data_IF_167238891710
#
_entry.id   IF_167238891710
#
_cell.length_a   1.000
_cell.length_b   1.000
_cell.length_c   1.000
_cell.angle_alpha   90.00
_cell.angle_beta   90.00
_cell.angle_gamma   90.00
#
_symmetry.space_group_name_H-M   'P 1'
#
loop_
_entity.id
_entity.type
_entity.pdbx_description
1 polymer ?
#
# COMPACT_ATOMS: atom_id res chain seq x y z
N UNK A 1 -74.53 4.08 8.38
CA UNK A 1 -73.43 2.98 8.08
C UNK A 1 -72.36 3.10 7.13
N UNK A 2 -72.70 3.88 5.69
CA UNK A 2 -71.84 4.12 4.78
C UNK A 2 -70.57 4.78 5.62
N UNK A 3 -70.74 6.02 6.47
CA UNK A 3 -69.45 6.67 6.91
C UNK A 3 -68.49 5.79 7.81
N UNK A 4 -69.06 4.80 8.47
CA UNK A 4 -68.03 3.89 9.23
C UNK A 4 -67.46 3.04 8.44
N UNK A 5 -67.83 2.77 6.98
CA UNK A 5 -67.08 2.28 6.03
C UNK A 5 -65.84 2.70 5.66
N UNK A 6 -66.14 4.27 4.82
CA UNK A 6 -64.95 4.93 4.25
C UNK A 6 -64.24 5.43 5.36
N UNK A 7 -64.41 5.34 6.99
CA UNK A 7 -63.79 5.46 7.90
C UNK A 7 -62.54 4.55 7.78
N UNK A 8 -63.38 3.34 7.83
CA UNK A 8 -62.39 1.89 7.69
C UNK A 8 -61.49 1.48 6.97
N UNK A 9 -61.84 1.86 5.35
CA UNK A 9 -61.14 1.61 4.35
C UNK A 9 -59.90 2.81 4.54
N UNK A 10 -60.30 3.98 4.92
CA UNK A 10 -59.30 5.26 5.40
C UNK A 10 -57.60 4.63 5.97
N UNK A 11 -58.32 4.04 7.17
CA UNK A 11 -57.34 3.43 7.77
C UNK A 11 -56.62 2.17 7.51
N UNK A 12 -57.17 1.18 6.45
CA UNK A 12 -56.55 0.11 6.31
C UNK A 12 -55.49 0.43 5.00
N UNK A 13 -55.42 1.76 4.55
CA UNK A 13 -54.58 2.09 3.24
C UNK A 13 -53.77 3.05 4.42
N UNK A 14 -53.46 3.70 5.68
CA UNK A 14 -52.71 4.52 6.04
C UNK A 14 -51.88 3.27 6.94
N UNK A 15 -52.45 1.47 7.17
CA UNK A 15 -51.35 1.12 7.71
C UNK A 15 -50.28 0.65 7.26
N UNK A 16 -51.46 -0.03 5.91
CA UNK A 16 -50.55 -0.24 4.08
C UNK A 16 -49.47 0.66 4.36
N UNK A 17 -49.67 1.78 3.95
CA UNK A 17 -48.56 2.62 3.30
C UNK A 17 -47.47 2.59 4.38
N UNK A 18 -47.81 3.23 6.40
CA UNK A 18 -46.89 2.47 6.79
C UNK A 18 -45.98 1.69 7.21
N UNK A 19 -46.96 0.19 6.70
CA UNK A 19 -46.23 -1.16 6.90
C UNK A 19 -45.13 -0.63 5.76
N UNK A 20 -44.84 -0.27 4.26
CA UNK A 20 -44.49 -0.01 3.06
C UNK A 20 -43.17 0.92 3.30
N UNK A 21 -43.42 2.15 3.93
CA UNK A 21 -42.53 2.82 5.03
C UNK A 21 -41.50 2.08 5.40
N UNK A 22 -42.24 1.67 6.48
CA UNK A 22 -40.96 1.18 7.47
C UNK A 22 -40.55 -0.36 6.48
N UNK A 23 -41.21 -1.26 5.87
CA UNK A 23 -39.89 -1.99 5.13
C UNK A 23 -38.87 -1.76 3.94
N UNK A 24 -39.37 -0.44 3.46
CA UNK A 24 -38.57 0.10 2.32
C UNK A 24 -37.17 0.68 3.47
N UNK A 25 -37.63 1.57 4.47
CA UNK A 25 -36.21 1.93 5.39
C UNK A 25 -35.62 0.86 5.73
N UNK A 26 -36.09 -0.55 6.29
CA UNK A 26 -35.86 -1.17 7.22
C UNK A 26 -34.89 -2.18 5.54
N UNK A 27 -34.83 -2.81 4.48
CA UNK A 27 -34.24 -2.43 3.23
C UNK A 27 -33.16 -1.58 3.12
N UNK A 28 -33.11 -0.61 2.92
CA UNK A 28 -32.44 0.58 2.85
C UNK A 28 -31.00 0.83 3.71
N UNK A 29 -31.47 0.12 4.94
CA UNK A 29 -30.88 -0.19 6.54
C UNK A 29 -29.94 -1.46 6.14
N UNK A 30 -30.96 -2.39 5.44
CA UNK A 30 -29.99 -3.21 5.01
C UNK A 30 -29.04 -3.25 4.08
N UNK A 31 -29.30 -2.26 3.26
CA UNK A 31 -28.24 -2.14 2.05
C UNK A 31 -27.05 -1.08 2.67
N UNK A 32 -27.40 -0.53 4.03
CA UNK A 32 -26.70 0.35 4.64
C UNK A 32 -25.68 -0.54 5.40
N UNK A 33 -26.47 -1.47 6.04
CA UNK A 33 -25.46 -2.36 6.81
C UNK A 33 -24.90 -3.43 5.91
N UNK A 34 -24.31 -3.60 4.80
CA UNK A 34 -23.80 -4.39 3.86
C UNK A 34 -22.74 -3.60 3.89
N UNK A 35 -22.30 -2.31 4.19
CA UNK A 35 -21.73 -1.62 4.13
C UNK A 35 -20.60 -1.07 5.19
N UNK A 36 -21.32 -1.98 6.36
CA UNK A 36 -20.38 -2.17 7.75
C UNK A 36 -19.08 -3.36 7.04
N UNK A 37 -18.03 -2.91 6.42
CA UNK A 37 -16.74 -3.49 6.26
C UNK A 37 -16.66 -4.11 7.55
N UNK A 38 -16.56 -5.49 7.76
CA UNK A 38 -16.31 -6.21 8.81
C UNK A 38 -15.28 -5.82 9.67
N UNK A 39 -15.46 -4.80 10.80
CA UNK A 39 -14.35 -4.23 11.35
C UNK A 39 -13.16 -5.78 12.32
N UNK A 40 -12.95 -6.69 11.22
CA UNK A 40 -11.94 -7.48 12.17
C UNK A 40 -10.71 -6.75 12.60
N UNK A 41 -10.61 -6.72 13.64
CA UNK A 41 -8.44 -5.85 14.21
C UNK A 41 -7.68 -6.65 12.96
N UNK A 42 -7.84 -7.25 12.14
CA UNK A 42 -6.84 -7.56 10.45
C UNK A 42 -7.08 -6.73 9.56
N UNK A 43 -7.99 -5.56 9.55
CA UNK A 43 -8.32 -4.40 8.64
C UNK A 43 -7.43 -3.97 8.47
N UNK A 44 -6.47 -3.47 9.25
CA UNK A 44 -5.04 -2.71 8.97
C UNK A 44 -3.85 -3.37 8.84
N UNK A 45 -3.86 -4.73 8.76
CA UNK A 45 -2.30 -5.39 7.75
C UNK A 45 -2.52 -5.04 6.79
N UNK A 46 -0.79 -5.08 6.73
CA UNK A 46 0.06 -5.26 5.38
C UNK A 46 -0.64 -5.45 4.28
N UNK A 47 -1.07 -7.08 4.14
CA UNK A 47 -1.75 -7.79 3.68
C UNK A 47 -3.03 -7.21 2.95
N UNK A 48 -3.91 -6.86 3.88
CA UNK A 48 -5.20 -6.45 3.56
C UNK A 48 -5.03 -5.01 2.90
N UNK A 49 -3.85 -4.60 2.81
CA UNK A 49 -3.88 -3.16 2.26
C UNK A 49 -2.99 -3.08 1.00
N UNK A 50 -2.15 -4.27 0.87
CA UNK A 50 -1.65 -4.37 -0.64
C UNK A 50 -2.99 -4.87 -1.48
N UNK A 51 -4.02 -5.85 -0.73
CA UNK A 51 -5.19 -6.58 -1.47
C UNK A 51 -6.03 -5.40 -1.81
N UNK A 52 -6.43 -4.65 -0.79
CA UNK A 52 -7.34 -3.43 -1.16
C UNK A 52 -6.67 -2.61 -2.56
N UNK A 53 -5.19 -1.72 -2.57
CA UNK A 53 -4.83 -1.28 -3.75
C UNK A 53 -5.01 -1.77 -4.85
N UNK A 54 -4.59 -3.30 -5.03
CA UNK A 54 -4.52 -4.15 -6.28
C UNK A 54 -5.67 -4.21 -6.87
N UNK A 55 -7.02 -4.28 -6.01
CA UNK A 55 -8.32 -4.13 -5.95
C UNK A 55 -8.78 -2.95 -7.36
N UNK A 56 -8.35 -1.86 -5.99
CA UNK A 56 -8.91 -0.37 -6.66
C UNK A 56 -8.09 0.43 -7.70
N UNK A 57 -6.73 0.02 -7.66
CA UNK A 57 -6.04 0.57 -9.48
C UNK A 57 -6.85 -0.23 -10.51
N UNK A 58 -7.14 -1.69 -10.35
CA UNK A 58 -7.45 -2.76 -11.23
C UNK A 58 -8.81 -2.00 -11.95
N UNK A 59 -9.87 -2.13 -10.69
CA UNK A 59 -11.05 -1.39 -10.94
C UNK A 59 -10.93 0.23 -11.53
N UNK A 60 -10.35 0.95 -11.08
CA UNK A 60 -9.78 2.51 -11.88
C UNK A 60 -9.38 2.05 -13.53
N UNK A 61 -8.97 1.36 -13.37
CA UNK A 61 -8.09 0.71 -14.92
C UNK A 61 -8.95 -0.23 -16.00
N UNK A 62 -10.61 -0.51 -14.89
CA UNK A 62 -11.59 -1.38 -15.57
C UNK A 62 -12.72 -0.65 -15.96
N UNK A 63 -12.69 0.25 -15.27
CA UNK A 63 -14.17 1.01 -15.65
C UNK A 63 -14.38 1.29 -17.00
N UNK A 64 -15.54 0.89 -17.16
CA UNK A 64 -16.51 1.56 -18.36
C UNK A 64 -16.68 2.77 -18.66
N UNK A 65 -16.14 3.91 -18.90
CA UNK A 65 -16.57 5.56 -19.19
C UNK A 65 -17.85 5.62 -19.77
N UNK A 66 -18.59 5.29 -20.94
CA UNK A 66 -19.55 5.20 -21.83
C UNK A 66 -20.90 4.50 -20.46
N UNK A 67 -20.63 4.20 -19.74
CA UNK A 67 -21.83 3.21 -18.82
C UNK A 67 -22.22 4.42 -18.03
N UNK A 68 -21.45 5.52 -17.49
CA UNK A 68 -21.36 6.13 -16.15
C UNK A 68 -22.64 7.67 -16.37
N UNK A 69 -22.97 7.53 -17.95
CA UNK A 69 -23.62 8.90 -18.31
C UNK A 69 -23.00 9.96 -18.11
N UNK A 70 -21.79 10.34 -18.10
CA UNK A 70 -21.19 11.91 -18.00
C UNK A 70 -21.27 12.59 -18.87
N UNK A 71 -21.02 13.79 -18.62
CA UNK A 71 -20.71 15.05 -19.44
C UNK A 71 -19.48 15.02 -20.01
N UNK A 72 -19.21 15.91 -21.48
CA UNK A 72 -17.50 15.50 -22.46
C UNK A 72 -16.79 15.86 -21.84
N UNK A 73 -17.10 16.97 -21.27
CA UNK A 73 -15.98 17.38 -20.69
C UNK A 73 -15.56 16.36 -19.61
N UNK A 74 -16.34 15.92 -18.48
CA UNK A 74 -15.96 15.29 -17.78
C UNK A 74 -15.51 13.77 -17.71
N UNK A 75 -15.99 13.03 -18.89
CA UNK A 75 -15.61 12.14 -19.87
C UNK A 75 -14.24 12.37 -20.03
N UNK A 76 -13.36 13.46 -20.82
CA UNK A 76 -12.28 13.33 -21.56
C UNK A 76 -11.37 13.80 -20.06
N UNK A 77 -11.65 14.24 -18.98
CA UNK A 77 -10.80 14.39 -18.02
C UNK A 77 -10.62 12.66 -17.37
N UNK A 78 -11.80 12.18 -17.06
CA UNK A 78 -11.19 10.64 -16.55
C UNK A 78 -10.87 9.68 -17.68
N UNK A 79 -11.08 9.91 -19.15
CA UNK A 79 -10.40 9.12 -19.73
C UNK A 79 -8.74 9.72 -19.74
N UNK A 80 -7.87 11.17 -19.40
CA UNK A 80 -6.82 11.22 -19.55
C UNK A 80 -6.19 11.11 -18.17
N UNK A 81 -6.75 10.48 -16.99
CA UNK A 81 -6.60 10.69 -15.49
C UNK A 81 -5.84 8.72 -15.90
N UNK A 82 -6.89 8.23 -16.26
CA UNK A 82 -7.27 6.71 -16.50
C UNK A 82 -6.13 6.53 -17.27
N UNK A 83 -5.62 6.92 -18.20
CA UNK A 83 -4.46 7.19 -19.65
C UNK A 83 -3.57 7.26 -18.75
N UNK A 84 -2.96 8.21 -18.12
CA UNK A 84 -1.76 8.77 -17.31
C UNK A 84 -1.65 7.84 -16.10
N UNK A 85 -2.52 6.72 -15.90
CA UNK A 85 -2.42 5.39 -14.83
C UNK A 85 -1.85 4.54 -15.83
N UNK A 86 -2.33 4.37 -16.92
CA UNK A 86 -2.06 3.20 -17.24
C UNK A 86 -0.56 3.45 -17.46
N UNK A 87 -0.23 4.31 -18.46
CA UNK A 87 1.45 4.77 -18.34
C UNK A 87 2.40 4.85 -17.87
N UNK A 88 1.64 5.21 -16.24
CA UNK A 88 2.44 5.36 -15.16
C UNK A 88 2.60 3.74 -14.81
N UNK A 89 1.67 3.23 -14.75
CA UNK A 89 1.91 1.58 -14.23
C UNK A 89 2.88 0.52 -15.30
N UNK A 90 2.83 0.96 -16.57
CA UNK A 90 3.76 0.73 -17.68
C UNK A 90 5.24 1.28 -17.68
N UNK A 91 5.51 2.38 -17.18
CA UNK A 91 6.43 2.59 -16.99
C UNK A 91 7.36 2.69 -15.67
N UNK A 92 6.61 2.02 -14.47
CA UNK A 92 7.13 1.87 -13.41
C UNK A 92 8.15 0.49 -13.67
N UNK A 93 7.50 -0.25 -14.74
CA UNK A 93 7.87 -1.79 -15.50
C UNK A 93 9.74 -1.43 -16.11
N UNK A 94 10.21 -0.48 -16.43
CA UNK A 94 11.12 0.10 -17.21
C UNK A 94 12.19 0.71 -15.94
N UNK A 95 11.43 1.59 -14.86
CA UNK A 95 12.03 1.82 -13.84
C UNK A 95 12.10 3.31 -13.67
N UNK A 96 11.01 3.95 -14.62
CA UNK A 96 11.04 5.62 -14.36
C UNK A 96 10.74 5.99 -13.18
N UNK A 97 11.51 6.94 -12.64
CA UNK A 97 11.27 7.66 -11.37
C UNK A 97 10.01 8.39 -11.00
N UNK A 98 9.32 9.42 -11.96
CA UNK A 98 8.46 9.98 -12.08
C UNK A 98 7.46 8.69 -11.85
N UNK A 99 7.52 8.16 -13.17
CA UNK A 99 5.77 7.02 -13.14
C UNK A 99 5.78 6.07 -12.00
N UNK A 100 6.90 6.06 -11.07
CA UNK A 100 6.97 5.46 -9.55
C UNK A 100 6.57 6.35 -8.64
N UNK A 101 7.26 7.68 -8.81
CA UNK A 101 6.20 8.64 -7.73
C UNK A 101 5.01 8.64 -7.97
N UNK A 102 4.56 9.10 -9.24
CA UNK A 102 2.95 9.01 -9.79
C UNK A 102 1.82 7.91 -8.79
N UNK A 103 2.71 6.65 -9.27
CA UNK A 103 2.26 5.81 -8.68
C UNK A 103 2.16 5.45 -7.15
N UNK A 104 3.22 6.02 -6.39
CA UNK A 104 3.30 6.00 -4.94
C UNK A 104 2.37 6.89 -4.33
N UNK A 105 2.33 8.37 -5.18
CA UNK A 105 1.47 9.68 -4.90
C UNK A 105 0.22 9.02 -4.54
N UNK A 106 -0.50 8.57 -5.48
CA UNK A 106 -1.73 7.74 -5.60
C UNK A 106 -2.19 6.45 -5.14
N UNK A 107 -0.64 5.79 -4.66
CA UNK A 107 -1.17 4.69 -3.53
C UNK A 107 -1.48 5.35 -2.15
N UNK A 108 -0.34 6.38 -1.93
CA UNK A 108 -0.59 7.35 -0.30
C UNK A 108 -2.38 7.75 -0.24
N UNK A 109 -2.63 8.79 -1.19
CA UNK A 109 -3.98 8.84 -1.65
C UNK A 109 -4.99 8.47 -1.17
N UNK A 110 -5.16 6.86 -1.95
CA UNK A 110 -5.84 5.76 -1.70
C UNK A 110 -5.79 5.31 -0.17
N UNK A 111 -5.09 5.16 0.45
CA UNK A 111 -4.89 4.64 1.48
C UNK A 111 -5.35 5.60 2.82
N UNK A 112 -5.25 7.22 2.41
CA UNK A 112 -5.52 8.17 3.69
C UNK A 112 -7.25 8.72 3.01
N UNK A 113 -7.48 8.72 1.93
CA UNK A 113 -8.72 9.11 1.56
C UNK A 113 -9.60 7.94 1.21
N UNK A 114 -9.42 6.82 0.75
CA UNK A 114 -10.57 5.78 0.68
C UNK A 114 -10.37 4.26 1.68
N UNK A 115 -9.28 4.65 2.43
CA UNK A 115 -8.87 3.06 3.03
C UNK A 115 -8.90 3.78 4.77
N UNK A 116 -8.84 4.90 4.82
CA UNK A 116 -9.10 6.14 6.51
C UNK A 116 -7.66 5.77 6.96
N UNK A 117 -6.65 5.45 6.49
CA UNK A 117 -5.41 5.30 7.23
C UNK A 117 -4.93 6.54 7.97
N UNK A 118 -4.66 6.57 9.21
CA UNK A 118 -4.46 7.70 10.37
C UNK A 118 -3.41 7.21 11.30
N UNK A 119 -2.92 8.13 12.05
CA UNK A 119 -1.79 8.07 12.82
C UNK A 119 -1.96 6.93 13.93
N UNK A 120 -3.33 6.80 14.34
CA UNK A 120 -3.77 5.70 15.68
C UNK A 120 -3.50 4.14 14.99
N UNK A 121 -4.49 3.85 13.84
CA UNK A 121 -4.32 2.58 12.86
C UNK A 121 -3.03 2.53 11.89
N UNK A 122 -1.88 3.27 11.54
CA UNK A 122 -0.70 3.12 10.59
C UNK A 122 -0.01 2.05 11.56
N UNK A 123 0.33 1.93 12.85
CA UNK A 123 1.11 1.13 13.30
C UNK A 123 0.79 -0.19 13.70
N UNK A 124 -0.19 -0.53 13.26
CA UNK A 124 -1.07 -1.48 12.94
C UNK A 124 -0.56 -2.54 11.80
N UNK A 125 -0.09 -1.82 11.01
CA UNK A 125 0.49 -2.35 9.32
C UNK A 125 1.96 -2.54 10.13
N UNK A 126 2.64 -1.60 10.24
CA UNK A 126 4.47 -1.76 11.08
C UNK A 126 3.98 -0.96 12.34
N UNK A 127 4.97 -2.01 13.08
CA UNK A 127 4.91 -1.40 14.51
C UNK A 127 5.48 -0.15 14.58
N UNK A 128 5.39 0.66 14.33
CA UNK A 128 6.59 1.98 14.11
C UNK A 128 6.38 2.35 15.92
N UNK A 129 5.69 2.59 16.57
CA UNK A 129 5.90 2.86 17.94
C UNK A 129 6.79 1.40 19.02
N UNK A 130 7.13 0.36 18.66
CA UNK A 130 7.38 -0.86 19.80
C UNK A 130 8.77 -0.99 18.72
N UNK A 131 10.15 -0.06 18.89
CA UNK A 131 11.23 -0.43 18.03
C UNK A 131 11.44 -2.36 18.37
N UNK A 132 11.36 -2.72 19.31
CA UNK A 132 12.03 -3.84 19.37
C UNK A 132 11.18 -4.81 18.30
N UNK A 133 10.14 -4.61 17.89
CA UNK A 133 9.14 -5.38 16.96
C UNK A 133 9.41 -5.17 15.49
N UNK A 134 9.99 -4.03 15.34
CA UNK A 134 10.32 -4.34 13.60
C UNK A 134 11.38 -4.97 13.07
N UNK A 135 11.52 -5.25 12.06
CA UNK A 135 12.34 -5.93 11.39
C UNK A 135 13.43 -5.47 10.97
N UNK A 136 14.93 -6.01 10.85
CA UNK A 136 15.86 -5.51 10.32
C UNK A 136 15.76 -4.63 9.02
N UNK A 137 14.66 -4.55 8.20
CA UNK A 137 14.06 -4.20 6.74
C UNK A 137 13.16 -3.14 7.07
N UNK A 138 12.28 -3.52 8.53
CA UNK A 138 11.56 -2.48 8.44
C UNK A 138 12.40 -0.80 8.83
N UNK A 139 13.56 -1.31 9.68
CA UNK A 139 14.34 -0.10 10.49
C UNK A 139 15.05 -0.18 9.17
N UNK A 140 15.63 -0.39 8.29
CA UNK A 140 16.24 -0.31 6.75
C UNK A 140 15.70 1.04 6.28
N UNK A 141 14.15 0.38 5.78
CA UNK A 141 13.26 1.42 5.79
C UNK A 141 12.86 2.74 5.41
N UNK A 142 12.87 2.43 7.15
CA UNK A 142 12.90 4.32 7.75
C UNK A 142 13.39 4.88 7.78
N UNK A 143 15.36 3.96 8.03
CA UNK A 143 16.43 5.45 7.43
C UNK A 143 16.42 5.83 6.64
N UNK A 144 16.07 5.07 5.58
CA UNK A 144 16.38 5.21 4.43
C UNK A 144 15.38 6.55 4.16
N UNK A 145 14.19 6.34 4.29
CA UNK A 145 13.08 7.51 4.59
C UNK A 145 13.48 8.52 4.72
N UNK A 146 14.06 8.38 5.96
CA UNK A 146 14.71 10.19 6.85
C UNK A 146 15.59 10.70 5.97
N UNK A 147 17.52 9.56 5.67
CA UNK A 147 18.15 9.93 5.14
C UNK A 147 17.88 10.37 3.51
N UNK A 148 16.37 9.96 2.78
CA UNK A 148 16.23 10.81 1.59
C UNK A 148 16.28 11.78 1.65
N UNK A 149 15.11 12.48 2.48
CA UNK A 149 14.50 14.02 3.04
C UNK A 149 16.37 14.93 2.87
N UNK A 150 16.76 14.73 3.06
CA UNK A 150 18.43 15.10 3.56
C UNK A 150 19.37 15.24 2.50
N UNK A 151 19.47 14.08 1.75
CA UNK A 151 20.31 13.55 0.74
C UNK A 151 20.10 13.30 -0.44
N UNK A 152 18.51 13.23 -0.44
CA UNK A 152 17.83 12.59 -1.98
C UNK A 152 18.55 11.51 -2.24
N UNK A 153 19.16 11.15 -3.45
CA UNK A 153 19.99 10.00 -4.46
C UNK A 153 21.39 9.26 -3.46
N UNK A 154 21.51 10.16 -2.58
CA UNK A 154 23.06 10.07 -2.01
C UNK A 154 22.70 9.37 -0.28
N UNK A 155 21.56 9.26 -0.16
CA UNK A 155 20.78 8.84 1.33
C UNK A 155 21.71 7.30 1.69
N UNK A 156 21.67 6.41 1.24
CA UNK A 156 22.36 5.24 1.25
C UNK A 156 23.97 5.04 1.24
N UNK A 157 24.68 6.49 0.38
CA UNK A 157 26.35 6.50 0.88
C UNK A 157 26.64 7.17 2.14
N UNK A 158 25.51 8.01 1.95
CA UNK A 158 25.92 9.08 3.25
C UNK A 158 25.87 7.53 4.96
N UNK A 159 24.93 6.77 4.66
CA UNK A 159 24.32 6.13 5.67
C UNK A 159 25.76 5.40 5.74
N UNK A 160 26.23 5.00 4.51
CA UNK A 160 27.70 3.81 4.38
C UNK A 160 28.24 4.33 5.04
N UNK A 161 28.91 5.89 4.90
CA UNK A 161 30.03 6.27 5.20
C UNK A 161 29.80 6.24 6.79
N UNK A 162 28.48 7.17 7.26
CA UNK A 162 28.48 7.62 8.98
C UNK A 162 28.48 6.51 10.13
N UNK A 163 28.44 5.18 8.99
CA UNK A 163 28.35 4.14 10.32
C UNK A 163 29.61 3.06 9.71
N UNK A 164 30.74 3.52 8.99
CA UNK A 164 31.44 2.90 8.53
C UNK A 164 31.03 1.51 7.82
N UNK A 165 29.76 0.96 7.42
CA UNK A 165 29.72 -0.54 6.66
C UNK A 165 30.32 -0.45 5.67
N UNK A 166 30.98 -0.40 5.40
CA UNK A 166 31.72 -0.93 4.05
C UNK A 166 33.32 -1.68 4.71
N UNK A 167 32.79 -2.11 5.99
CA UNK A 167 33.65 -3.12 6.34
C UNK A 167 33.85 -4.71 5.63
N UNK A 168 35.16 -5.30 6.41
CA UNK A 168 35.44 -6.54 5.62
C UNK A 168 34.84 -7.09 6.93
N UNK A 169 33.77 -8.25 6.64
CA UNK A 169 32.94 -8.84 7.89
C UNK A 169 32.97 -10.60 7.87
N UNK A 170 33.53 -11.03 9.04
CA UNK A 170 33.24 -12.79 9.02
C UNK A 170 31.60 -13.05 9.02
N UNK A 171 31.37 -13.81 8.49
CA UNK A 171 29.61 -13.93 8.46
C UNK A 171 29.78 -15.60 8.74
N UNK A 172 28.89 -15.73 9.24
CA UNK A 172 28.81 -17.53 9.97
C UNK A 172 28.51 -18.50 9.12
N UNK A 173 29.09 -19.11 8.65
CA UNK A 173 29.35 -20.11 7.73
C UNK A 173 30.11 -19.99 6.24
N UNK A 174 30.72 -19.02 5.99
CA UNK A 174 31.56 -18.10 5.01
C UNK A 174 33.07 -18.36 5.33
N UNK A 175 33.60 -19.15 5.27
CA UNK A 175 35.42 -19.61 4.87
C UNK A 175 36.24 -18.12 4.45
N UNK A 176 35.02 -17.08 3.80
CA UNK A 176 36.01 -15.93 3.31
C UNK A 176 35.33 -14.69 3.91
N UNK A 177 36.16 -13.82 4.61
CA UNK A 177 35.06 -12.44 4.58
C UNK A 177 34.81 -12.06 3.42
N UNK A 178 33.46 -11.13 3.85
CA UNK A 178 32.85 -10.52 2.85
C UNK A 178 32.60 -9.08 3.05
N UNK A 179 32.02 -8.08 2.13
CA UNK A 179 31.31 -6.77 2.77
C UNK A 179 29.90 -6.88 2.91
N UNK A 180 29.32 -6.84 4.13
CA UNK A 180 27.95 -7.44 4.20
C UNK A 180 27.85 -6.90 5.43
N UNK A 181 26.22 -6.01 5.17
CA UNK A 181 25.55 -5.22 6.19
C UNK A 181 24.85 -6.39 7.05
N UNK A 182 24.55 -6.71 8.06
CA UNK A 182 23.77 -7.70 8.86
C UNK A 182 22.85 -6.75 9.47
N UNK A 183 21.63 -7.62 9.96
CA UNK A 183 20.73 -7.34 10.65
C UNK A 183 21.04 -6.29 11.79
N UNK A 184 21.72 -7.03 12.41
CA UNK A 184 22.36 -6.18 13.63
C UNK A 184 23.12 -5.08 13.94
N UNK A 185 23.87 -4.81 12.86
CA UNK A 185 23.94 -3.37 11.71
C UNK A 185 23.47 -2.80 11.95
N UNK A 186 22.14 -2.76 11.34
CA UNK A 186 20.52 -1.70 11.22
C UNK A 186 19.83 -1.99 12.38
N UNK A 187 19.79 -2.75 13.06
CA UNK A 187 19.61 -2.34 14.49
C UNK A 187 19.99 -1.40 15.32
N UNK A 188 22.02 -1.85 15.33
CA UNK A 188 22.27 -0.77 16.12
C UNK A 188 22.52 0.58 16.18
N UNK A 189 22.38 0.85 14.36
CA UNK A 189 22.21 2.07 13.57
C UNK A 189 20.66 2.53 13.90
N UNK A 190 19.38 1.76 14.25
CA UNK A 190 18.22 2.73 14.44
C UNK A 190 18.25 3.24 15.83
N UNK A 191 18.63 2.22 16.71
CA UNK A 191 19.03 2.59 18.16
C UNK A 191 19.41 3.59 18.54
N UNK A 192 20.71 3.84 17.62
CA UNK A 192 21.53 5.08 17.63
C UNK A 192 20.80 6.48 17.00
N UNK A 193 20.64 6.51 16.43
CA UNK A 193 20.01 7.20 15.80
C UNK A 193 18.38 7.92 16.30
N UNK A 194 17.76 7.25 17.28
CA UNK A 194 16.57 7.41 18.31
C UNK A 194 15.61 8.51 17.27
N UNK A 195 15.17 7.90 15.77
CA UNK A 195 14.51 8.89 15.05
C UNK A 195 13.13 9.09 15.40
N UNK A 196 12.15 10.34 15.55
CA UNK A 196 11.33 10.65 15.70
C UNK A 196 10.64 10.91 14.52
N UNK A 197 9.92 9.53 14.19
CA UNK A 197 9.42 9.28 12.71
C UNK A 197 7.66 9.81 12.65
N UNK A 198 7.58 11.29 11.81
CA UNK A 198 6.33 11.82 11.49
C UNK A 198 5.86 10.77 11.05
N UNK A 199 4.41 10.86 11.31
CA UNK A 199 3.10 10.27 10.07
C UNK A 199 3.00 10.17 9.04
N UNK A 200 3.37 11.40 8.40
CA UNK A 200 3.54 11.35 6.88
C UNK A 200 4.53 10.29 6.68
N UNK A 201 5.58 10.50 6.91
CA UNK A 201 7.42 9.32 7.09
C UNK A 201 6.27 7.76 7.31
N UNK A 202 5.96 7.82 7.78
CA UNK A 202 5.37 6.09 9.10
C UNK A 202 4.45 5.61 7.20
N UNK A 203 3.31 6.64 6.91
CA UNK A 203 2.72 6.65 5.50
C UNK A 203 3.53 6.25 4.50
N UNK A 204 4.68 6.90 4.29
CA UNK A 204 5.95 6.95 3.07
C UNK A 204 6.24 5.32 2.95
N UNK A 205 6.92 4.99 4.14
CA UNK A 205 7.20 3.50 4.59
C UNK A 205 6.15 2.62 4.14
N UNK A 206 5.07 3.01 4.56
CA UNK A 206 3.62 1.67 4.28
C UNK A 206 3.60 1.74 2.88
N UNK A 207 3.71 2.95 1.91
CA UNK A 207 3.65 3.18 0.69
C UNK A 207 4.79 2.63 -0.21
N UNK A 208 5.52 2.65 0.45
CA UNK A 208 6.87 2.36 0.07
C UNK A 208 6.69 0.45 -0.31
N UNK A 209 6.61 -0.07 0.96
CA UNK A 209 6.44 -1.65 1.11
C UNK A 209 5.04 -1.84 0.14
N UNK A 210 4.30 -1.68 0.43
CA UNK A 210 3.21 -1.94 -0.72
C UNK A 210 3.32 -1.53 -2.06
N UNK A 211 4.00 -0.54 -2.65
CA UNK A 211 4.80 -0.77 -3.90
C UNK A 211 5.70 -1.61 -4.03
N UNK A 212 6.49 -1.87 -3.75
CA UNK A 212 7.38 -3.06 -3.41
C UNK A 212 6.96 -4.15 -3.77
N UNK A 213 5.97 -4.83 -2.79
CA UNK A 213 5.01 -6.11 -3.22
C UNK A 213 3.91 -6.34 -4.43
N UNK A 214 3.53 -4.95 -4.63
CA UNK A 214 2.58 -5.07 -5.62
C UNK A 214 3.32 -4.63 -7.32
N UNK A 215 4.72 -4.17 -7.52
CA UNK A 215 4.63 -4.08 -8.68
C UNK A 215 6.42 -3.71 -8.58
N UNK A 216 7.67 -3.35 -7.50
CA UNK A 216 8.97 -3.26 -7.64
C UNK A 216 9.42 -4.66 -7.65
N UNK A 217 10.87 -4.50 -7.45
CA UNK A 217 11.39 -5.28 -7.30
C UNK A 217 11.83 -6.17 -6.00
N UNK A 218 10.81 -6.05 -5.04
CA UNK A 218 10.80 -6.50 -3.86
C UNK A 218 12.03 -5.18 -3.00
N UNK A 219 13.01 -5.99 -2.57
CA UNK A 219 13.35 -5.20 -1.01
C UNK A 219 14.96 -3.90 -2.23
N UNK A 220 14.88 -4.31 -3.42
CA UNK A 220 16.04 -3.09 -4.07
C UNK A 220 15.05 -2.31 -4.81
N UNK A 221 13.91 -2.26 -4.64
CA UNK A 221 13.19 -0.99 -5.72
C UNK A 221 13.66 0.62 -5.02
N UNK A 222 13.84 0.94 -3.95
CA UNK A 222 14.48 2.05 -2.92
C UNK A 222 15.90 2.21 -3.39
N UNK A 223 16.78 0.93 -3.18
CA UNK A 223 18.38 0.85 -3.59
C UNK A 223 18.78 1.14 -5.14
N UNK A 224 17.72 0.86 -5.62
CA UNK A 224 18.33 0.74 -7.34
C UNK A 224 18.12 2.16 -7.79
N UNK A 225 17.57 2.75 -7.21
CA UNK A 225 16.83 4.50 -7.60
C UNK A 225 17.98 5.39 -6.99
N UNK A 226 18.76 4.73 -6.15
CA UNK A 226 19.96 5.74 -5.68
C UNK A 226 21.36 5.71 -6.44
N UNK A 227 22.22 6.52 -5.97
CA UNK A 227 23.46 6.67 -7.06
C UNK A 227 24.55 5.70 -6.52
N UNK A 228 24.16 4.58 -7.19
CA UNK A 228 25.13 3.36 -7.00
C UNK A 228 25.15 3.02 -8.08
N UNK A 229 26.30 1.70 -8.61
CA UNK A 229 27.06 1.90 -10.06
C UNK A 229 26.47 0.82 -10.52
N UNK A 230 25.44 -0.55 -9.69
CA UNK A 230 24.84 -1.30 -10.50
C UNK A 230 24.40 -2.04 -9.19
N UNK A 231 23.20 -3.31 -9.32
CA UNK A 231 23.10 -4.07 -8.24
C UNK A 231 23.03 -5.60 -9.38
N UNK A 232 23.40 -6.67 -8.56
CA UNK A 232 23.59 -7.79 -9.29
C UNK A 232 22.52 -8.58 -8.62
N UNK A 233 21.56 -9.31 -9.76
CA UNK A 233 21.02 -9.85 -9.46
C UNK A 233 20.55 -11.65 -8.95
N UNK A 234 22.47 -11.82 -9.37
CA UNK A 234 23.04 -13.17 -8.85
C UNK A 234 22.80 -13.61 -7.36
N UNK A 235 23.42 -12.60 -6.57
CA UNK A 235 23.42 -12.56 -5.04
C UNK A 235 22.03 -13.17 -4.09
N UNK A 236 21.11 -12.35 -5.08
CA UNK A 236 19.51 -12.02 -4.51
C UNK A 236 18.77 -13.50 -4.63
N UNK A 237 19.48 -14.24 -5.53
CA UNK A 237 18.83 -15.90 -5.80
C UNK A 237 19.43 -16.89 -4.26
N UNK A 238 20.29 -16.48 -3.85
CA UNK A 238 20.61 -17.48 -2.61
C UNK A 238 19.61 -17.09 -1.52
N UNK A 239 19.75 -15.66 -1.24
CA UNK A 239 18.27 -15.36 -0.08
C UNK A 239 16.68 -15.67 0.00
N UNK A 240 16.82 -17.00 -1.46
CA UNK A 240 15.55 -17.42 -1.84
C UNK A 240 15.24 -18.63 -0.63
N UNK A 241 15.75 -18.77 0.28
CA UNK A 241 15.46 -19.83 1.26
C UNK A 241 14.61 -19.11 2.25
N UNK A 242 14.23 -18.20 2.18
CA UNK A 242 13.48 -17.22 3.31
C UNK A 242 11.82 -17.03 2.09
N UNK A 243 11.73 -17.01 1.24
CA UNK A 243 10.82 -16.51 0.30
C UNK A 243 9.59 -17.24 -0.09
N UNK A 244 8.58 -17.77 0.00
CA UNK A 244 7.56 -19.12 -0.68
C UNK A 244 7.48 -19.18 -1.95
N UNK A 245 7.26 -20.25 -3.19
CA UNK A 245 7.08 -19.79 -4.18
C UNK A 245 5.59 -20.14 -4.17
N UNK A 246 5.11 -18.83 -4.92
CA UNK A 246 3.87 -18.76 -5.20
C UNK A 246 3.47 -17.29 -5.83
N UNK A 247 3.72 -18.15 -7.31
CA UNK A 247 3.92 -16.67 -8.39
C UNK A 247 5.02 -17.37 -9.66
N UNK A 248 4.87 -18.19 -10.07
CA UNK A 248 5.20 -18.92 -11.61
C UNK A 248 4.15 -20.22 -11.89
N UNK A 249 3.26 -19.61 -12.68
CA UNK A 249 2.38 -20.34 -13.70
C UNK A 249 3.23 -19.87 -14.37
N UNK A 250 3.95 -19.97 -15.21
CA UNK A 250 4.06 -19.85 -16.30
C UNK A 250 4.29 -21.14 -17.36
N UNK A 251 3.41 -21.30 -18.81
CA UNK A 251 3.72 -22.90 -18.96
C UNK A 251 4.73 -22.29 -19.54
N UNK A 252 5.44 -24.07 -19.86
CA UNK A 252 6.98 -23.86 -20.47
C UNK A 252 6.17 -24.16 -21.56
N UNK A 253 7.23 -23.51 -22.90
CA UNK A 253 6.80 -23.54 -24.17
C UNK A 253 7.72 -24.51 -24.68
N UNK A 254 7.24 -26.15 -25.10
CA UNK A 254 7.94 -26.93 -25.30
C UNK A 254 8.66 -26.60 -26.96
#
# INVERSE_FOLDING_TARGET
MEAYINIALIFIVIVAFSVFVANRVKKNRESIEEKDINVDDKTYTLEMMIQFIKKRLDEITKINLYDIGLSEEELERRKQKKYELKKALKGCTYGDVNDKKYVKELIFDLLFKEYGVNEVNISKAIPFDIPSLLTAQDKFDILINEYKKSFGYEALNELIKKYNLAELKYVDGSTKPAYVITEEDMHNIYETENLNVSFEDKMNVVVQRIYQKYKGYSSIDEVRDMNIDGVSRRSIRSSRKFLKPSCANRPEIT
#
